data_IF_925056858207
#
_entry.id   IF_925056858207
#
_cell.length_a   1.000
_cell.length_b   1.000
_cell.length_c   1.000
_cell.angle_alpha   90.00
_cell.angle_beta   90.00
_cell.angle_gamma   90.00
#
_symmetry.space_group_name_H-M   'P 1'
#
loop_
_entity.id
_entity.type
_entity.pdbx_description
1 polymer ?
#
# COMPACT_ATOMS: atom_id res chain seq x y z
N UNK A 1 2.12 -22.29 -10.04
CA UNK A 1 0.85 -21.96 -9.64
C UNK A 1 1.14 -21.43 -8.20
N UNK A 2 1.60 -20.07 -8.31
CA UNK A 2 1.71 -19.30 -7.26
C UNK A 2 0.55 -18.24 -7.38
N UNK A 3 -0.23 -19.06 -6.66
CA UNK A 3 -1.54 -18.23 -6.34
C UNK A 3 -1.14 -17.78 -5.23
N UNK A 4 -1.28 -15.92 -5.32
CA UNK A 4 -1.78 -14.94 -4.36
C UNK A 4 -3.10 -14.81 -4.35
N UNK A 5 -3.79 -15.46 -3.26
CA UNK A 5 -5.30 -14.70 -3.39
C UNK A 5 -5.15 -13.69 -1.80
N UNK A 6 -5.68 -12.32 -2.27
CA UNK A 6 -5.62 -11.40 -1.04
C UNK A 6 -4.44 -10.96 -1.11
N UNK A 7 -4.32 -9.63 -1.41
CA UNK A 7 -2.43 -8.85 -1.50
C UNK A 7 -2.47 -8.50 -0.02
N UNK A 8 -1.10 -9.69 0.38
CA UNK A 8 -0.63 -9.37 1.56
C UNK A 8 0.71 -8.36 1.19
N UNK A 9 0.98 -7.54 1.48
CA UNK A 9 1.67 -6.32 1.26
C UNK A 9 2.59 -5.97 2.28
N UNK A 10 3.89 -6.52 1.96
CA UNK A 10 4.94 -6.64 3.24
C UNK A 10 6.01 -5.06 2.70
N UNK A 11 5.91 -4.45 3.70
CA UNK A 11 6.67 -2.96 3.51
C UNK A 11 7.96 -3.14 4.28
N UNK A 12 8.48 -4.31 4.54
CA UNK A 12 9.74 -4.60 4.97
C UNK A 12 10.94 -3.77 4.20
N UNK A 13 10.50 -4.06 3.03
CA UNK A 13 11.73 -3.82 1.65
C UNK A 13 11.97 -2.59 1.42
N UNK A 14 11.27 -1.45 1.81
CA UNK A 14 11.60 0.15 1.40
C UNK A 14 12.67 1.05 2.94
N UNK A 15 12.93 -0.07 3.81
CA UNK A 15 13.67 0.57 4.70
C UNK A 15 15.19 0.17 5.01
N UNK A 16 16.22 -0.17 4.33
CA UNK A 16 17.09 -0.25 4.26
C UNK A 16 17.75 -0.30 2.67
N UNK A 17 17.85 1.09 2.09
CA UNK A 17 18.42 1.24 1.23
C UNK A 17 19.90 1.99 1.09
N UNK A 18 20.79 1.27 1.74
CA UNK A 18 22.22 1.63 1.22
C UNK A 18 22.48 2.21 0.34
N UNK A 19 23.00 3.13 0.56
CA UNK A 19 23.35 4.31 -0.92
C UNK A 19 24.93 3.84 -1.57
N UNK A 20 24.51 2.59 -1.91
CA UNK A 20 25.55 2.12 -3.43
C UNK A 20 25.53 1.19 -3.56
N UNK A 21 23.95 0.82 -4.66
CA UNK A 21 23.86 0.11 -5.78
C UNK A 21 23.06 0.60 -6.78
N UNK A 22 23.59 0.53 -8.04
CA UNK A 22 22.69 0.83 -9.13
C UNK A 22 21.54 1.03 -9.32
N UNK A 23 20.86 2.51 -9.96
CA UNK A 23 19.73 2.76 -10.18
C UNK A 23 18.75 2.09 -10.95
N UNK A 24 18.07 0.83 -10.43
CA UNK A 24 16.88 0.56 -10.66
C UNK A 24 15.66 1.79 -10.52
N UNK A 25 14.88 1.51 -11.34
CA UNK A 25 13.88 3.04 -11.37
C UNK A 25 13.32 2.76 -10.37
N UNK A 26 13.19 3.79 -9.84
CA UNK A 26 12.55 4.20 -8.14
C UNK A 26 10.69 3.71 -8.92
N UNK A 27 10.37 2.58 -7.92
CA UNK A 27 9.00 2.41 -8.34
C UNK A 27 8.08 3.67 -8.08
N UNK A 28 7.37 3.59 -9.26
CA UNK A 28 6.24 4.67 -9.26
C UNK A 28 5.45 4.18 -8.59
N UNK A 29 4.77 5.11 -7.71
CA UNK A 29 4.15 5.36 -6.23
C UNK A 29 3.06 5.79 -6.35
N UNK A 30 1.62 5.55 -6.23
CA UNK A 30 0.44 6.21 -6.04
C UNK A 30 0.01 6.14 -4.44
N UNK A 31 -1.03 7.34 -4.40
CA UNK A 31 -1.65 7.40 -2.79
C UNK A 31 -2.97 6.87 -2.86
N UNK A 32 -3.02 6.11 -2.17
CA UNK A 32 -4.08 5.43 -1.55
C UNK A 32 -4.79 5.39 0.07
N UNK A 33 -5.79 5.82 0.53
CA UNK A 33 -6.67 5.69 1.51
C UNK A 33 -7.13 4.78 1.71
N UNK A 34 -6.69 3.88 3.15
CA UNK A 34 -6.93 3.42 3.48
C UNK A 34 -7.98 3.38 4.80
N UNK A 35 -8.86 2.98 5.03
CA UNK A 35 -9.67 2.58 6.47
C UNK A 35 -9.50 1.53 6.96
N UNK A 36 -9.20 1.95 8.43
CA UNK A 36 -8.42 1.41 9.30
C UNK A 36 -9.71 0.65 10.40
N UNK A 37 -9.44 -0.42 11.09
CA UNK A 37 -10.56 -0.66 12.44
C UNK A 37 -9.80 -0.11 13.88
N UNK A 38 -10.03 1.63 13.29
CA UNK A 38 -9.56 2.36 14.65
C UNK A 38 -10.69 3.43 14.55
N UNK A 39 -10.95 4.07 15.81
CA UNK A 39 -12.06 4.56 16.55
C UNK A 39 -11.49 6.44 15.96
N UNK A 40 -10.90 5.99 14.69
CA UNK A 40 -11.25 7.35 14.01
C UNK A 40 -11.80 7.35 12.68
N UNK A 41 -12.51 8.59 12.47
CA UNK A 41 -13.71 8.84 11.97
C UNK A 41 -12.98 9.01 9.94
N UNK A 42 -11.57 9.03 9.47
CA UNK A 42 -11.42 9.44 8.57
C UNK A 42 -10.17 8.03 7.85
N UNK A 43 -10.36 8.02 6.89
CA UNK A 43 -9.00 7.00 6.42
C UNK A 43 -7.58 7.45 6.35
N UNK A 44 -6.59 7.03 6.25
CA UNK A 44 -5.00 7.19 6.43
C UNK A 44 -4.63 7.06 4.84
N UNK A 45 -3.84 8.59 3.99
CA UNK A 45 -3.04 7.58 3.00
C UNK A 45 -1.56 6.92 3.43
N UNK A 46 -1.45 6.33 2.30
CA UNK A 46 -0.25 5.49 1.82
C UNK A 46 -0.38 5.82 0.54
N UNK A 47 1.26 5.29 0.65
CA UNK A 47 1.60 5.03 -0.72
C UNK A 47 1.90 3.71 -1.44
N UNK A 48 1.39 3.28 -2.65
CA UNK A 48 1.73 2.10 -2.65
C UNK A 48 2.50 2.06 -4.02
N UNK A 49 2.74 0.76 -4.62
CA UNK A 49 2.92 0.73 -6.34
C UNK A 49 1.90 0.89 -7.11
N UNK A 50 2.40 1.64 -8.27
CA UNK A 50 1.21 2.02 -9.21
C UNK A 50 1.00 0.95 -10.18
N UNK A 51 2.14 0.03 -9.89
CA UNK A 51 1.77 -1.81 -10.46
C UNK A 51 0.68 -2.24 -9.86
N UNK A 52 0.45 -1.76 -8.45
CA UNK A 52 -0.97 -2.73 -7.99
C UNK A 52 -1.91 -2.50 -8.37
N UNK A 53 -2.85 -3.10 -9.46
CA UNK A 53 -4.77 -3.00 -9.00
C UNK A 53 -5.19 -2.83 -7.86
N UNK A 54 -5.37 -1.61 -7.31
CA UNK A 54 -6.04 -1.65 -5.97
C UNK A 54 -7.42 -0.96 -5.96
N UNK A 55 -8.72 -1.59 -5.63
CA UNK A 55 -10.32 -0.88 -6.03
C UNK A 55 -10.44 -0.47 -4.61
N UNK A 56 -11.22 0.03 -4.78
CA UNK A 56 -12.37 0.58 -3.59
C UNK A 56 -13.09 -0.61 -3.21
N UNK A 57 -12.97 -1.14 -1.91
CA UNK A 57 -13.36 -2.40 -1.15
C UNK A 57 -11.82 -3.43 -1.17
N UNK A 58 -10.97 -3.30 -1.67
CA UNK A 58 -10.03 -4.37 -1.13
C UNK A 58 -9.34 -4.85 0.16
N UNK A 59 -9.16 -5.21 0.68
CA UNK A 59 -8.91 -5.63 2.03
C UNK A 59 -6.76 -5.97 1.88
N UNK A 60 -6.49 -4.62 2.71
CA UNK A 60 -5.15 -4.84 2.69
C UNK A 60 -4.46 -4.89 4.03
N UNK A 61 -2.92 -4.98 4.21
CA UNK A 61 -2.35 -4.70 5.64
C UNK A 61 -1.64 -3.33 5.11
N UNK A 62 -1.91 -2.48 6.22
CA UNK A 62 -1.30 -1.22 5.87
C UNK A 62 -0.20 -0.94 7.53
N UNK A 63 0.97 -0.27 7.59
CA UNK A 63 1.78 -0.37 8.62
C UNK A 63 1.18 0.69 9.72
N UNK A 64 0.78 0.77 10.80
CA UNK A 64 0.16 1.73 12.16
C UNK A 64 1.14 1.67 12.77
N UNK A 65 2.42 2.72 12.63
CA UNK A 65 3.57 2.58 14.04
C UNK A 65 4.39 1.40 13.50
N UNK A 66 4.44 0.70 14.92
CA UNK A 66 5.30 -0.03 15.16
C UNK A 66 4.68 -1.69 14.34
N UNK A 67 3.21 -1.68 13.99
CA UNK A 67 2.37 -3.19 13.84
C UNK A 67 1.81 -2.50 12.41
N UNK A 68 1.15 -4.06 11.80
CA UNK A 68 0.32 -4.30 10.88
C UNK A 68 -0.95 -4.22 10.96
N UNK A 69 -1.90 -3.50 10.75
CA UNK A 69 -3.10 -3.12 11.02
C UNK A 69 -4.29 -4.01 9.30
N UNK A 70 -4.99 -4.50 9.56
CA UNK A 70 -6.01 -5.10 8.30
C UNK A 70 -6.84 -4.11 8.27
N UNK A 71 -6.74 -3.01 7.05
CA UNK A 71 -7.55 -2.36 6.26
C UNK A 71 -8.22 -1.97 5.25
N UNK A 72 -9.32 -1.52 4.72
CA UNK A 72 -9.85 -1.45 3.39
C UNK A 72 -9.64 -0.13 2.64
N UNK A 73 -9.30 -0.41 1.46
CA UNK A 73 -9.02 0.74 0.19
C UNK A 73 -10.59 1.64 0.20
N UNK A 74 -10.14 2.77 0.97
CA UNK A 74 -11.49 3.58 0.53
C UNK A 74 -11.60 4.94 -0.21
N UNK A 75 -10.18 4.90 -0.89
CA UNK A 75 -9.75 6.07 -2.27
C UNK A 75 -8.97 5.26 -2.95
N UNK A 76 -8.86 4.64 -4.12
CA UNK A 76 -7.72 4.54 -5.08
C UNK A 76 -7.90 5.47 -5.92
N UNK A 77 -6.44 5.95 -6.34
CA UNK A 77 -6.27 7.25 -7.51
C UNK A 77 -7.25 6.71 -8.97
N UNK A 78 -8.09 6.88 -8.79
CA UNK A 78 -9.22 7.11 -10.27
C UNK A 78 -8.69 7.70 -11.28
N UNK A 79 -7.88 6.97 -11.86
CA UNK A 79 -7.56 7.65 -13.90
C UNK A 79 -8.85 8.12 -14.25
N UNK A 80 -8.72 9.30 -14.00
CA UNK A 80 -10.08 9.77 -14.64
C UNK A 80 -9.53 10.14 -16.37
N UNK A 81 -10.39 9.18 -16.90
CA UNK A 81 -10.73 8.96 -18.72
C UNK A 81 -10.06 10.66 -18.99
#
# INVERSE_FOLDING_TARGET
MGSYPAGVVDFSLIAEQDETAAAEPAPNLQRVQVLLPMPLPEPFDYLAPAEWTLNIGDFVKAPLGPRESLGVVWAAPSLLE
#
